data_IF_958927360367
#
_entry.id   IF_958927360367
#
_cell.length_a   1.000
_cell.length_b   1.000
_cell.length_c   1.000
_cell.angle_alpha   90.00
_cell.angle_beta   90.00
_cell.angle_gamma   90.00
#
_symmetry.space_group_name_H-M   'P 1'
#
loop_
_entity.id
_entity.type
_entity.pdbx_description
1 polymer ?
#
# COMPACT_ATOMS: atom_id res chain seq x y z
N UNK A 1 19.40 -11.13 19.77
CA UNK A 1 18.46 -11.67 18.67
C UNK A 1 18.54 -9.59 17.69
N UNK A 2 18.63 -10.04 16.56
CA UNK A 2 18.18 -8.41 15.50
C UNK A 2 16.99 -8.42 15.25
N UNK A 3 16.27 -7.77 15.84
CA UNK A 3 14.86 -7.41 15.48
C UNK A 3 14.93 -7.26 14.26
N UNK A 4 13.58 -8.28 13.93
CA UNK A 4 13.23 -8.25 12.03
C UNK A 4 12.65 -7.28 12.03
N UNK A 5 13.25 -6.36 10.74
CA UNK A 5 12.78 -4.67 10.34
C UNK A 5 11.13 -5.17 9.77
N UNK A 6 9.90 -4.65 9.74
CA UNK A 6 9.00 -4.89 9.03
C UNK A 6 8.48 -3.70 8.11
N UNK A 7 8.49 -3.73 7.35
CA UNK A 7 8.38 -2.81 6.18
C UNK A 7 6.69 -2.95 5.43
N UNK A 8 5.87 -2.33 5.41
CA UNK A 8 4.60 -1.76 4.89
C UNK A 8 4.76 -1.27 3.80
N UNK A 9 4.21 -1.59 3.01
CA UNK A 9 4.17 -0.70 1.53
C UNK A 9 2.59 -0.52 0.60
N UNK A 10 2.34 0.99 0.31
CA UNK A 10 1.17 1.01 -0.24
C UNK A 10 1.32 1.45 -2.02
N UNK A 11 0.10 0.42 -2.73
CA UNK A 11 0.16 0.62 -4.09
C UNK A 11 -1.50 0.62 -4.30
N UNK A 12 -1.49 1.71 -4.75
CA UNK A 12 -3.00 2.28 -5.30
C UNK A 12 -3.11 1.73 -6.52
N UNK A 13 -2.30 1.52 -7.52
CA UNK A 13 -2.96 1.53 -9.03
C UNK A 13 -3.09 0.34 -9.21
N UNK A 14 -4.52 0.76 -10.02
CA UNK A 14 -5.15 -0.12 -10.71
C UNK A 14 -4.91 -0.25 -12.01
N UNK A 15 -3.92 0.10 -13.12
CA UNK A 15 -4.20 -0.05 -14.57
C UNK A 15 -3.35 -0.82 -15.11
N UNK A 16 -2.06 -0.70 -14.03
CA UNK A 16 -0.59 -1.11 -14.80
C UNK A 16 -0.11 -2.36 -14.19
N UNK A 17 0.13 -3.44 -14.27
CA UNK A 17 1.45 -4.22 -13.79
C UNK A 17 2.37 -3.30 -13.45
N UNK A 18 3.44 -2.58 -13.94
CA UNK A 18 4.25 -1.98 -13.86
C UNK A 18 4.71 -1.22 -12.67
N UNK A 19 3.06 -1.01 -11.80
CA UNK A 19 3.60 -0.37 -10.63
C UNK A 19 3.50 -1.51 -9.35
N UNK A 20 3.02 -2.77 -9.52
CA UNK A 20 3.20 -3.80 -8.57
C UNK A 20 4.12 -4.50 -9.01
N UNK A 21 4.47 -5.05 -9.78
CA UNK A 21 6.09 -5.40 -10.47
C UNK A 21 7.27 -4.38 -9.73
N UNK A 22 7.15 -3.07 -9.73
CA UNK A 22 7.89 -1.86 -9.17
C UNK A 22 7.99 -2.26 -7.95
N UNK A 23 6.94 -1.87 -7.27
CA UNK A 23 6.69 -2.46 -5.97
C UNK A 23 7.01 -3.39 -5.47
N UNK A 24 7.35 -4.34 -6.25
CA UNK A 24 7.54 -5.63 -5.32
C UNK A 24 9.11 -5.89 -5.60
N UNK A 25 9.90 -5.34 -6.65
CA UNK A 25 11.10 -5.02 -7.17
C UNK A 25 11.63 -4.27 -5.74
N UNK A 26 11.51 -3.00 -5.60
CA UNK A 26 11.96 -1.77 -4.56
C UNK A 26 11.57 -2.75 -2.93
N UNK A 27 10.72 -3.54 -3.00
CA UNK A 27 10.50 -4.38 -2.06
C UNK A 27 11.21 -5.30 -1.44
N UNK A 28 11.92 -6.49 -2.65
CA UNK A 28 12.74 -7.08 -2.77
C UNK A 28 13.93 -6.21 -2.71
N UNK A 29 14.38 -5.54 -2.72
CA UNK A 29 15.95 -4.83 -2.70
C UNK A 29 15.94 -4.11 -1.26
N UNK A 30 14.84 -3.39 -0.56
CA UNK A 30 14.99 -3.02 0.90
C UNK A 30 15.42 -4.27 1.66
N UNK A 31 14.75 -5.46 1.22
CA UNK A 31 15.04 -6.26 2.32
C UNK A 31 16.08 -6.78 1.98
N UNK A 32 16.86 -6.84 0.72
CA UNK A 32 18.10 -7.26 0.51
C UNK A 32 18.71 -6.52 1.49
N UNK A 33 18.88 -5.34 1.73
CA UNK A 33 19.51 -4.15 2.08
C UNK A 33 19.21 -3.99 3.23
N UNK A 34 18.57 -4.05 4.08
CA UNK A 34 17.88 -4.38 5.45
C UNK A 34 18.47 -5.99 6.57
N UNK A 35 18.89 -6.83 5.86
CA UNK A 35 18.85 -8.04 5.82
C UNK A 35 17.84 -8.85 6.09
N UNK A 36 17.72 -8.58 7.53
CA UNK A 36 16.39 -9.16 8.28
C UNK A 36 14.79 -8.39 8.09
N UNK A 37 14.39 -8.40 7.12
CA UNK A 37 13.10 -7.62 7.01
C UNK A 37 11.85 -9.00 6.28
N UNK A 38 11.03 -8.02 6.79
CA UNK A 38 9.21 -8.14 6.05
C UNK A 38 8.69 -7.59 5.26
N UNK A 39 8.13 -7.73 4.01
CA UNK A 39 7.38 -6.65 3.59
C UNK A 39 5.86 -7.13 3.25
N UNK A 40 5.05 -6.19 3.46
CA UNK A 40 3.91 -6.36 3.31
C UNK A 40 3.39 -4.71 2.55
N UNK A 41 2.81 -5.85 1.63
CA UNK A 41 2.18 -4.95 0.27
C UNK A 41 0.72 -4.70 0.36
N UNK A 42 0.44 -3.94 -0.07
CA UNK A 42 -1.14 -3.27 -0.22
C UNK A 42 -1.30 -3.18 -1.37
N UNK A 43 -1.89 -4.11 -2.08
CA UNK A 43 -2.43 -4.30 -3.43
C UNK A 43 -3.33 -3.56 -3.97
N UNK A 44 -3.81 -2.87 -4.88
CA UNK A 44 -5.57 -2.73 -5.22
C UNK A 44 -5.59 -3.50 -6.34
N UNK A 45 -4.59 -3.73 -7.45
CA UNK A 45 -4.89 -4.34 -8.34
C UNK A 45 -5.45 -5.70 -8.55
N UNK A 46 -6.18 -6.17 -9.48
CA UNK A 46 -6.66 -7.82 -9.12
C UNK A 46 -6.23 -8.61 -9.33
N UNK A 47 -5.05 -8.53 -10.20
CA UNK A 47 -3.62 -9.63 -10.06
C UNK A 47 -3.15 -9.37 -9.71
N UNK A 48 -2.82 -8.67 -8.22
CA UNK A 48 -1.54 -8.87 -7.43
C UNK A 48 -1.63 -10.20 -7.10
N UNK A 49 -2.52 -10.92 -6.66
CA UNK A 49 -1.89 -12.60 -6.07
C UNK A 49 -1.27 -13.54 -7.03
N UNK A 50 -1.44 -13.33 -8.13
CA UNK A 50 -0.51 -13.65 -9.60
C UNK A 50 0.48 -13.68 -9.83
N UNK A 51 1.13 -12.46 -8.97
CA UNK A 51 2.52 -12.27 -9.03
C UNK A 51 3.35 -13.00 -8.19
N UNK A 52 4.81 -13.45 -8.48
CA UNK A 52 5.64 -14.17 -7.78
C UNK A 52 6.33 -12.90 -6.55
N UNK A 53 6.20 -13.72 -5.47
CA UNK A 53 6.62 -12.93 -4.38
C UNK A 53 7.67 -13.35 -3.79
N UNK A 54 8.92 -13.15 -3.34
CA UNK A 54 10.09 -13.14 -3.29
C UNK A 54 9.68 -13.84 -1.14
N UNK A 55 10.57 -14.51 -0.65
CA UNK A 55 10.15 -14.94 0.47
C UNK A 55 10.35 -14.05 1.32
N UNK A 56 9.55 -13.90 2.60
CA UNK A 56 9.83 -12.27 3.27
C UNK A 56 8.61 -11.48 3.06
N UNK A 57 8.37 -12.16 1.57
CA UNK A 57 7.16 -10.51 1.73
C UNK A 57 5.69 -11.48 1.35
N UNK A 58 4.71 -10.92 1.52
CA UNK A 58 3.34 -11.03 1.56
C UNK A 58 2.33 -9.84 0.74
N UNK A 59 1.10 -10.03 0.19
CA UNK A 59 0.47 -8.88 0.05
C UNK A 59 -1.15 -9.24 1.07
N UNK A 60 -1.43 -7.90 0.60
CA UNK A 60 -2.67 -7.25 0.94
C UNK A 60 -3.38 -6.95 -0.26
N UNK A 61 -4.34 -7.95 -0.14
CA UNK A 61 -5.53 -7.06 -1.43
C UNK A 61 -6.28 -6.58 -1.05
N UNK A 62 -6.45 -5.19 -1.20
CA UNK A 62 -8.01 -4.45 -0.91
C UNK A 62 -9.11 -4.86 -2.20
N UNK A 63 -9.87 -4.32 -1.46
CA UNK A 63 -11.42 -4.92 -2.65
C UNK A 63 -11.32 -3.66 -3.37
N UNK A 64 -11.27 -4.14 -5.07
CA UNK A 64 -10.44 -3.02 -5.94
C UNK A 64 -11.89 -2.19 -6.34
N UNK A 65 -10.99 -1.08 -6.89
CA UNK A 65 -11.69 0.16 -7.22
C UNK A 65 -11.13 0.41 -8.74
N UNK A 66 -12.25 1.20 -9.71
CA UNK A 66 -11.58 1.75 -10.98
C UNK A 66 -11.79 3.27 -11.21
N UNK A 67 -10.79 4.00 -12.18
CA UNK A 67 -10.59 5.20 -12.19
C UNK A 67 -11.74 5.25 -12.84
N UNK A 68 -12.73 6.37 -12.46
CA UNK A 68 -13.79 6.86 -13.85
C UNK A 68 -13.04 8.23 -14.44
N UNK A 69 -12.55 8.99 -13.42
CA UNK A 69 -11.82 10.69 -14.06
C UNK A 69 -11.24 10.84 -12.88
N UNK A 70 -10.80 11.78 -13.11
CA UNK A 70 -9.53 12.73 -11.75
C UNK A 70 -10.56 12.76 -10.63
N UNK A 71 -9.51 12.35 -9.48
CA UNK A 71 -10.12 12.06 -7.85
C UNK A 71 -11.75 11.15 -7.83
N UNK A 72 -12.10 10.68 -9.10
CA UNK A 72 -13.72 10.07 -8.81
C UNK A 72 -13.02 8.52 -9.47
N UNK A 73 -13.29 7.57 -7.99
CA UNK A 73 -13.32 6.54 -8.04
C UNK A 73 -14.32 5.58 -7.91
N UNK A 74 -14.73 4.21 -8.00
CA UNK A 74 -15.40 3.21 -8.28
C UNK A 74 -15.34 2.08 -7.96
N UNK A 75 -16.15 1.36 -6.69
CA UNK A 75 -15.95 0.05 -6.82
C UNK A 75 -15.76 -0.61 -8.48
N UNK A 76 -14.76 -1.65 -8.49
CA UNK A 76 -14.79 -2.48 -9.77
C UNK A 76 -15.28 -3.63 -9.93
N UNK A 77 -15.62 -4.53 -9.01
CA UNK A 77 -16.46 -5.57 -9.18
C UNK A 77 -17.71 -5.84 -7.76
N UNK A 78 -17.82 -4.96 -7.18
CA UNK A 78 -18.63 -4.97 -6.29
C UNK A 78 -20.34 -4.07 -5.98
N UNK A 79 -21.07 -4.47 -5.68
CA UNK A 79 -22.18 -3.88 -6.34
C UNK A 79 -22.57 -3.01 -4.71
N UNK A 80 -21.65 -1.87 -4.46
CA UNK A 80 -21.89 -1.31 -3.27
C UNK A 80 -21.75 0.25 -3.43
N UNK A 81 -22.15 1.00 -2.36
CA UNK A 81 -21.81 2.77 -2.56
C UNK A 81 -20.34 3.02 -2.28
N UNK A 82 -20.09 3.72 -3.02
CA UNK A 82 -18.63 4.33 -2.94
C UNK A 82 -18.29 4.42 -1.77
N UNK A 83 -18.94 4.98 -0.90
CA UNK A 83 -18.24 5.80 0.90
C UNK A 83 -18.47 4.79 0.77
N UNK A 84 -19.11 3.87 1.43
CA UNK A 84 -19.04 2.27 2.23
C UNK A 84 -17.92 1.47 1.50
N UNK A 85 -17.47 1.53 0.31
CA UNK A 85 -16.13 0.50 -0.10
C UNK A 85 -14.94 1.65 0.33
N UNK A 86 -15.08 3.14 0.11
CA UNK A 86 -14.00 3.99 1.14
C UNK A 86 -13.81 3.57 2.77
N UNK A 87 -14.83 3.56 3.48
CA UNK A 87 -14.62 3.18 4.71
C UNK A 87 -14.19 1.63 4.79
N UNK A 88 -14.33 0.63 4.34
CA UNK A 88 -14.01 -0.42 4.50
C UNK A 88 -12.80 -0.57 4.06
N UNK A 89 -12.32 -0.10 3.28
CA UNK A 89 -10.46 -0.36 2.68
C UNK A 89 -9.88 0.94 3.78
N UNK A 90 -10.40 1.83 4.13
CA UNK A 90 -9.73 2.40 5.51
C UNK A 90 -9.62 2.08 6.63
N UNK A 91 -10.51 1.01 7.24
CA UNK A 91 -10.54 0.57 7.98
C UNK A 91 -9.44 -1.08 8.51
N UNK A 92 -9.46 -1.61 7.11
CA UNK A 92 -8.64 -2.40 6.61
C UNK A 92 -7.24 -1.95 6.71
N UNK A 93 -6.69 -0.91 5.82
CA UNK A 93 -5.54 -0.18 5.97
C UNK A 93 -5.27 0.15 7.25
N UNK A 94 -5.80 0.74 8.00
CA UNK A 94 -6.13 0.80 9.66
C UNK A 94 -5.29 -0.37 10.47
N UNK A 95 -6.28 -1.05 10.12
CA UNK A 95 -6.32 -2.61 11.08
C UNK A 95 -5.22 -3.37 10.76
N UNK A 96 -4.68 -3.19 9.80
CA UNK A 96 -3.54 -3.89 9.54
C UNK A 96 -2.12 -3.33 9.79
N UNK A 97 -2.28 -1.80 9.74
CA UNK A 97 -1.24 -1.43 9.99
C UNK A 97 -0.79 -0.92 11.45
N UNK A 98 -2.12 -1.12 12.60
CA UNK A 98 -1.66 -1.23 13.71
C UNK A 98 -1.37 -2.25 14.27
N UNK A 99 -1.91 -3.32 13.57
CA UNK A 99 -1.35 -4.77 14.18
C UNK A 99 0.19 -5.36 13.85
N UNK A 100 0.61 -4.85 12.29
CA UNK A 100 1.33 -4.92 11.98
C UNK A 100 2.38 -4.57 12.61
N UNK A 101 2.39 -2.95 12.96
CA UNK A 101 3.54 -2.15 13.13
C UNK A 101 4.57 -2.00 12.71
N UNK A 102 4.69 -1.82 11.61
CA UNK A 102 5.32 -1.18 10.56
C UNK A 102 6.81 -0.73 11.15
N UNK A 103 7.86 -0.61 10.81
CA UNK A 103 9.20 0.62 11.19
C UNK A 103 9.45 1.45 9.91
N UNK A 104 8.54 1.24 9.05
CA UNK A 104 8.79 1.81 7.62
C UNK A 104 7.41 1.89 7.02
N UNK A 105 6.86 2.66 6.82
CA UNK A 105 5.21 2.73 5.67
C UNK A 105 5.95 3.53 4.66
N UNK A 106 5.97 2.86 3.47
CA UNK A 106 6.48 3.43 2.40
C UNK A 106 5.08 3.73 0.97
N UNK A 107 4.77 4.80 0.78
CA UNK A 107 3.61 5.19 -0.33
C UNK A 107 3.59 5.76 -1.31
N UNK A 108 3.94 4.73 -2.39
CA UNK A 108 3.75 4.78 -3.78
C UNK A 108 2.93 5.15 -4.52
N UNK A 109 2.36 6.42 -5.27
CA UNK A 109 2.56 7.71 -5.13
C UNK A 109 1.86 8.59 -4.76
N UNK A 110 0.98 8.44 -4.12
CA UNK A 110 -0.92 8.74 -3.53
C UNK A 110 -0.42 8.94 -2.29
N UNK A 111 0.06 10.32 -1.32
CA UNK A 111 0.18 10.04 -0.13
C UNK A 111 -1.24 10.23 0.90
N UNK A 112 -2.05 10.29 0.05
CA UNK A 112 -3.47 10.00 1.10
C UNK A 112 -3.68 8.73 0.29
N UNK A 113 -3.60 7.81 -0.22
CA UNK A 113 -4.28 7.00 -0.69
C UNK A 113 -5.55 7.42 -1.80
N UNK A 114 -5.85 6.28 -2.53
CA UNK A 114 -7.39 6.05 -3.21
C UNK A 114 -8.35 7.02 -2.53
N UNK A 115 -8.94 8.07 -2.93
CA UNK A 115 -9.82 8.97 -2.09
C UNK A 115 -9.76 9.60 -0.62
N UNK A 116 -8.08 9.62 -0.27
CA UNK A 116 -8.11 9.59 0.81
C UNK A 116 -8.40 8.36 1.98
N UNK A 117 -8.58 7.42 1.63
CA UNK A 117 -8.30 6.33 2.59
C UNK A 117 -7.52 5.80 3.22
N UNK A 118 -6.36 6.45 2.95
CA UNK A 118 -4.76 6.10 3.73
C UNK A 118 -4.61 7.40 5.49
N UNK A 119 -5.68 8.25 4.90
CA UNK A 119 -5.50 9.14 5.98
C UNK A 119 -5.72 9.01 7.47
N UNK A 120 -6.77 7.84 7.68
CA UNK A 120 -7.30 7.13 8.62
C UNK A 120 -6.53 6.94 9.46
N UNK A 121 -5.35 5.83 8.55
CA UNK A 121 -4.58 4.54 9.08
C UNK A 121 -3.50 5.39 9.56
N UNK A 122 -2.78 6.52 8.65
CA UNK A 122 -1.43 7.27 8.72
C UNK A 122 -1.57 7.74 10.64
N UNK A 123 -2.51 8.72 10.55
CA UNK A 123 -3.22 9.42 11.83
C UNK A 123 -3.04 8.58 13.15
N UNK A 124 -3.53 7.35 12.27
CA UNK A 124 -3.71 6.21 13.90
C UNK A 124 -2.45 5.77 14.09
N UNK A 125 -1.48 5.52 12.92
CA UNK A 125 -0.14 4.53 12.87
C UNK A 125 1.03 5.24 14.10
N UNK A 126 0.77 6.88 13.31
CA UNK A 126 1.65 7.83 14.20
C UNK A 126 1.12 8.15 15.67
N UNK A 127 0.06 7.83 16.04
CA UNK A 127 -0.86 8.09 17.70
C UNK A 127 0.14 6.77 18.12
N UNK A 128 0.28 5.80 17.60
CA UNK A 128 0.27 4.38 18.12
C UNK A 128 1.77 3.69 17.88
N UNK A 129 2.86 3.72 17.07
CA UNK A 129 4.12 4.38 16.47
C UNK A 129 5.13 5.08 16.06
N UNK A 130 4.49 6.23 16.94
CA UNK A 130 5.63 7.28 16.62
C UNK A 130 6.75 6.93 15.87
N UNK A 131 7.50 6.13 16.23
CA UNK A 131 8.77 6.25 15.41
C UNK A 131 8.72 4.78 14.07
N UNK A 132 7.68 4.80 13.43
CA UNK A 132 7.52 4.11 12.50
C UNK A 132 7.57 5.30 11.54
N UNK A 133 8.48 4.99 10.43
CA UNK A 133 9.13 6.25 9.28
C UNK A 133 8.16 6.09 8.12
N UNK A 134 7.28 7.35 7.44
CA UNK A 134 6.83 7.26 6.58
C UNK A 134 7.13 7.87 5.63
N UNK A 135 7.43 7.55 4.54
CA UNK A 135 8.09 7.69 3.27
C UNK A 135 7.22 8.28 2.03
N UNK A 136 7.26 8.83 1.44
CA UNK A 136 6.66 9.04 -0.01
C UNK A 136 7.50 8.72 -0.99
N UNK A 137 6.99 7.74 -1.71
CA UNK A 137 7.93 7.26 -2.94
C UNK A 137 7.53 7.92 -4.34
N UNK A 138 8.01 9.23 -4.61
CA UNK A 138 7.65 9.71 -6.34
C UNK A 138 8.47 9.26 -7.24
N UNK A 139 7.57 9.37 -8.66
CA UNK A 139 8.63 9.12 -9.77
C UNK A 139 9.25 10.27 -9.99
N UNK A 140 10.42 10.52 -10.72
CA UNK A 140 10.71 11.55 -11.04
C UNK A 140 10.12 12.30 -12.11
N UNK A 141 9.41 11.30 -13.34
CA UNK A 141 7.98 11.99 -13.93
C UNK A 141 7.14 11.54 -13.52
N UNK A 142 6.06 12.30 -13.26
CA UNK A 142 4.66 11.65 -12.77
C UNK A 142 3.28 11.68 -13.70
N UNK A 143 3.44 12.42 -14.73
CA UNK A 143 2.63 12.58 -15.69
C UNK A 143 3.77 12.25 -17.51
N UNK A 144 3.27 13.51 -18.53
CA UNK A 144 3.51 13.72 -19.42
C UNK A 144 4.45 14.84 -19.32
N UNK A 145 6.08 14.88 -20.56
CA UNK A 145 6.64 15.92 -20.27
C UNK A 145 6.51 17.17 -20.25
#
# INVERSE_FOLDING_TARGET
MTSTCNIAMYSPENVGLGHLRRNILIGRQLMEEAGDANVLLFANSPVAPFFELPDGMDLVKLPSVRKISAGNWEPARLRMDKELLKTLRADLLRSVLLNYRPDLLLVDHMPAGVQGELLPALKALKEAHPDCSVVLGLRDILDAP
#
